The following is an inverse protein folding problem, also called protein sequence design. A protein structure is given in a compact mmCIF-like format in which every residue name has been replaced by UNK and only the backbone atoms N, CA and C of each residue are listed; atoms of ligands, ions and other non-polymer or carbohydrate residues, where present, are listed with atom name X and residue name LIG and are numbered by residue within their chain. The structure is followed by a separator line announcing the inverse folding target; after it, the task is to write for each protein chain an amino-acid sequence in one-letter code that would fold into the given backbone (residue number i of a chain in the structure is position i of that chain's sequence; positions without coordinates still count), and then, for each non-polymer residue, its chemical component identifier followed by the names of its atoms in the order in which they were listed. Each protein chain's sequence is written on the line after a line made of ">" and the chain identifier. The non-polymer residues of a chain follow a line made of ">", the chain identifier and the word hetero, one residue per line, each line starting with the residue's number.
data_IF_084030436527
#
_entry.id   IF_084030436527
#
_cell.length_a   1.000
_cell.length_b   1.000
_cell.length_c   1.000
_cell.angle_alpha   90.00
_cell.angle_beta   90.00
_cell.angle_gamma   90.00
#
_symmetry.space_group_name_H-M   'P 1'
#
loop_
_entity.id
_entity.type
_entity.pdbx_description
1 polymer ?
#
# COMPACT_ATOMS: atom_id res chain seq x y z
N UNK A 1 -1.80 11.04 37.46
CA UNK A 1 -0.96 10.25 36.61
C UNK A 1 -1.53 10.09 35.54
N UNK A 2 -0.80 10.78 34.52
CA UNK A 2 -1.34 10.97 32.87
C UNK A 2 -0.72 9.91 32.56
N UNK A 3 -1.75 8.53 32.01
CA UNK A 3 -1.36 7.46 30.84
C UNK A 3 -1.18 8.21 29.82
N UNK A 4 0.29 8.56 29.35
CA UNK A 4 0.14 8.71 27.65
C UNK A 4 -0.18 7.62 26.91
N UNK A 5 -1.37 7.68 26.79
CA UNK A 5 -2.03 6.36 26.00
C UNK A 5 -1.02 6.02 24.18
N UNK A 6 0.15 5.48 24.30
CA UNK A 6 1.01 5.29 23.06
C UNK A 6 -0.13 4.95 21.85
N UNK A 7 0.04 6.03 20.78
CA UNK A 7 -0.35 5.69 19.81
C UNK A 7 -0.29 4.56 19.00
N UNK A 8 -1.40 3.87 18.95
CA UNK A 8 -1.40 2.52 18.49
C UNK A 8 -0.87 2.35 17.14
N UNK A 9 0.31 1.97 16.71
CA UNK A 9 1.03 1.77 15.64
C UNK A 9 0.47 1.78 14.43
N UNK A 10 0.06 2.20 13.24
CA UNK A 10 -0.24 1.81 12.07
C UNK A 10 0.96 1.68 11.23
N UNK A 11 0.46 0.06 10.89
CA UNK A 11 1.54 0.03 9.79
C UNK A 11 0.98 -0.47 8.01
N UNK A 12 1.75 0.59 7.71
CA UNK A 12 1.25 0.17 6.35
C UNK A 12 1.67 -0.78 5.71
N UNK A 13 0.54 -1.55 4.32
CA UNK A 13 1.39 -2.76 4.18
C UNK A 13 0.50 -2.57 2.10
N UNK A 14 1.76 -2.51 1.53
CA UNK A 14 1.45 -1.98 -0.11
C UNK A 14 1.70 -3.15 -0.63
N UNK A 15 0.17 -3.58 -1.35
CA UNK A 15 0.19 -4.62 -2.24
C UNK A 15 0.47 -4.29 -3.33
N UNK A 16 1.95 -4.60 -4.09
CA UNK A 16 2.94 -4.80 -5.34
C UNK A 16 2.00 -5.64 -6.04
N UNK A 17 1.24 -6.90 -5.94
CA UNK A 17 1.20 -7.74 -7.24
C UNK A 17 0.28 -6.85 -8.15
N UNK A 18 -0.65 -7.98 -8.77
CA UNK A 18 -0.72 -7.59 -10.37
C UNK A 18 -0.09 -7.61 -11.64
N UNK A 19 -0.50 -8.35 -12.86
CA UNK A 19 0.14 -8.31 -13.70
C UNK A 19 0.21 -6.92 -14.87
N UNK A 20 -0.71 -5.74 -14.26
CA UNK A 20 -0.93 -4.54 -15.08
C UNK A 20 -0.53 -4.37 -16.30
N UNK A 21 -1.09 -5.17 -17.20
CA UNK A 21 -0.75 -5.67 -19.15
C UNK A 21 -1.84 -4.99 -19.22
N UNK A 22 -2.92 -4.12 -18.72
CA UNK A 22 -3.90 -3.36 -19.50
C UNK A 22 -3.18 -1.74 -20.44
N UNK A 23 -1.81 -1.65 -19.75
CA UNK A 23 -1.04 -0.33 -20.27
C UNK A 23 0.07 -0.74 -21.48
N UNK A 24 -0.58 -2.15 -21.79
CA UNK A 24 0.63 -2.54 -22.86
C UNK A 24 0.83 -2.03 -24.09
N UNK A 25 1.80 -1.48 -24.54
CA UNK A 25 3.64 -1.75 -24.45
C UNK A 25 4.27 -1.35 -23.23
N UNK A 26 3.49 -0.60 -22.31
CA UNK A 26 4.43 0.50 -21.39
C UNK A 26 4.65 -0.72 -20.24
N UNK A 27 3.44 -1.21 -19.78
CA UNK A 27 3.98 -2.47 -19.09
C UNK A 27 3.62 -4.00 -19.61
N UNK A 28 4.27 -4.71 -18.90
CA UNK A 28 4.93 -5.88 -19.22
C UNK A 28 4.30 -7.09 -17.82
N UNK A 29 4.56 -8.45 -18.15
CA UNK A 29 4.38 -9.14 -16.90
C UNK A 29 5.55 -9.21 -16.10
N UNK A 30 6.87 -8.83 -16.79
CA UNK A 30 8.06 -8.86 -15.96
C UNK A 30 8.50 -7.20 -15.67
N UNK A 31 7.29 -6.30 -16.38
CA UNK A 31 7.31 -4.55 -15.41
C UNK A 31 6.38 -4.33 -15.78
N UNK A 32 4.96 -4.49 -14.22
CA UNK A 32 3.95 -3.74 -14.19
C UNK A 32 3.92 -2.81 -14.12
N UNK A 33 2.52 -2.29 -14.49
CA UNK A 33 2.13 -0.77 -14.36
C UNK A 33 2.89 0.17 -13.13
N UNK A 34 2.47 -0.62 -12.02
CA UNK A 34 2.92 0.17 -10.88
C UNK A 34 4.57 0.43 -10.50
N UNK A 35 4.67 -0.16 -11.22
CA UNK A 35 6.80 0.19 -11.51
C UNK A 35 6.92 0.98 -12.76
N UNK A 36 6.19 1.09 -13.74
CA UNK A 36 5.85 2.15 -14.90
C UNK A 36 6.30 3.72 -14.53
N UNK A 37 7.56 4.53 -14.72
CA UNK A 37 6.99 5.79 -14.32
C UNK A 37 6.29 6.91 -15.39
N UNK A 38 4.60 6.73 -15.00
CA UNK A 38 3.88 7.43 -15.22
C UNK A 38 3.50 8.91 -15.19
N UNK A 39 3.90 9.51 -13.63
CA UNK A 39 3.70 10.63 -13.34
C UNK A 39 5.00 11.42 -13.23
N UNK A 40 5.25 12.16 -13.64
CA UNK A 40 6.36 12.88 -13.95
C UNK A 40 7.81 11.88 -14.31
N UNK A 41 8.53 11.41 -13.03
CA UNK A 41 9.49 10.92 -13.39
C UNK A 41 9.10 9.52 -12.00
N UNK A 42 8.41 9.13 -11.61
CA UNK A 42 7.96 9.01 -10.74
C UNK A 42 6.89 7.81 -11.07
N UNK A 43 7.08 6.05 -10.24
CA UNK A 43 6.50 5.47 -10.56
C UNK A 43 4.91 5.18 -9.41
N UNK A 44 3.57 4.66 -10.07
CA UNK A 44 2.92 4.35 -8.69
C UNK A 44 3.46 3.72 -7.54
N UNK A 45 4.35 3.25 -7.38
CA UNK A 45 4.59 2.80 -6.42
C UNK A 45 5.36 3.47 -5.62
N UNK A 46 6.32 4.12 -5.45
CA UNK A 46 7.02 5.28 -5.04
C UNK A 46 6.12 6.45 -4.69
N UNK A 47 5.29 6.67 -5.56
CA UNK A 47 4.08 7.51 -5.07
C UNK A 47 3.54 6.77 -3.65
N UNK A 48 3.39 5.70 -3.39
CA UNK A 48 2.73 5.26 -2.73
C UNK A 48 2.95 5.62 -1.15
N UNK A 49 4.49 4.70 -2.10
CA UNK A 49 5.67 4.67 -0.32
C UNK A 49 5.88 6.03 -0.07
N UNK A 50 5.94 6.98 -0.69
CA UNK A 50 6.44 8.53 -0.07
C UNK A 50 4.85 8.97 0.20
N UNK A 51 3.54 8.61 0.08
CA UNK A 51 2.78 8.68 0.71
C UNK A 51 2.28 8.00 2.53
N UNK A 52 2.68 7.04 1.87
CA UNK A 52 2.27 6.12 3.44
C UNK A 52 3.66 6.58 4.07
N UNK A 53 4.53 6.47 4.17
CA UNK A 53 5.59 6.83 4.70
C UNK A 53 5.43 8.56 5.79
N UNK A 54 4.62 8.90 5.25
CA UNK A 54 3.80 9.91 6.26
C UNK A 54 2.77 9.21 7.22
N UNK A 55 2.54 8.24 7.59
CA UNK A 55 2.15 7.67 8.57
C UNK A 55 2.78 6.82 9.40
N UNK A 56 3.93 5.85 8.79
CA UNK A 56 4.73 5.33 9.20
C UNK A 56 6.31 5.21 8.85
N UNK A 57 7.62 4.72 10.29
CA UNK A 57 8.65 4.31 9.04
C UNK A 57 9.06 3.26 9.28
N UNK A 58 7.53 2.28 9.39
CA UNK A 58 7.58 0.60 8.96
C UNK A 58 6.54 0.47 8.35
N UNK A 59 7.37 0.07 7.27
CA UNK A 59 6.17 -0.39 6.03
C UNK A 59 6.54 -1.71 5.72
N UNK A 60 5.83 -2.06 5.18
CA UNK A 60 5.23 -3.78 4.38
C UNK A 60 5.49 -3.67 3.54
N UNK A 61 5.86 -4.21 2.37
CA UNK A 61 5.55 -4.68 0.93
C UNK A 61 5.20 -6.10 0.94
N UNK A 62 4.23 -6.38 -0.12
CA UNK A 62 3.77 -7.62 -0.38
C UNK A 62 4.04 -7.52 -1.96
N UNK A 63 4.92 -8.67 -2.14
CA UNK A 63 5.05 -8.81 -3.60
C UNK A 63 5.58 -10.22 -4.54
N UNK A 64 5.11 -10.16 -5.49
CA UNK A 64 5.89 -11.64 -5.93
C UNK A 64 7.27 -11.69 -5.98
N UNK A 65 7.77 -13.07 -6.27
CA UNK A 65 9.56 -12.98 -5.39
C UNK A 65 9.99 -12.59 -7.39
N UNK A 66 9.25 -12.88 -8.53
CA UNK A 66 9.83 -12.34 -9.86
C UNK A 66 10.10 -10.66 -9.55
N UNK A 67 9.41 -9.82 -8.76
CA UNK A 67 9.39 -8.39 -9.07
C UNK A 67 10.56 -7.69 -7.87
N UNK A 68 10.71 -8.74 -6.98
CA UNK A 68 11.59 -8.46 -5.32
C UNK A 68 12.84 -6.91 -5.86
N UNK A 69 13.47 -7.05 -6.74
CA UNK A 69 14.38 -5.92 -7.25
C UNK A 69 13.58 -4.36 -7.32
N UNK A 70 12.51 -4.83 -8.45
CA UNK A 70 12.05 -3.66 -8.80
C UNK A 70 11.47 -2.72 -7.50
N UNK A 71 10.62 -3.42 -6.14
CA UNK A 71 10.30 -3.19 -5.23
C UNK A 71 11.50 -2.79 -4.15
N UNK A 72 12.35 -3.19 -4.34
CA UNK A 72 13.66 -2.88 -3.21
C UNK A 72 14.61 -1.73 -4.11
N UNK A 73 14.47 -1.27 -5.59
CA UNK A 73 14.37 0.07 -5.75
C UNK A 73 13.69 1.05 -6.07
N UNK A 74 12.48 0.60 -5.47
CA UNK A 74 10.96 1.68 -5.44
C UNK A 74 11.59 1.97 -4.23
N UNK A 75 12.01 1.11 -3.08
CA UNK A 75 12.01 1.61 -1.24
C UNK A 75 13.22 2.73 -1.27
N UNK A 76 14.51 2.10 -1.73
CA UNK A 76 15.29 2.50 -2.37
C UNK A 76 15.19 4.41 -2.62
N UNK A 77 14.82 4.24 -3.88
CA UNK A 77 14.52 5.75 -4.69
C UNK A 77 13.28 6.47 -4.06
N UNK A 78 12.04 6.30 -2.85
CA UNK A 78 11.56 6.62 -2.11
C UNK A 78 12.02 7.04 -0.73
N UNK A 79 13.58 6.51 -0.39
CA UNK A 79 13.97 6.38 1.11
C UNK A 79 12.98 6.17 1.52
N UNK A 80 11.96 5.15 1.89
CA UNK A 80 11.50 4.23 2.69
C UNK A 80 12.32 3.45 2.97
N UNK A 81 12.21 2.37 4.43
CA UNK A 81 12.24 1.66 4.91
C UNK A 81 11.87 0.51 5.25
N UNK A 82 11.33 -0.84 5.66
CA UNK A 82 10.30 -1.16 5.50
C UNK A 82 11.10 -3.07 5.39
N UNK A 83 9.85 -3.96 5.30
CA UNK A 83 10.08 -5.04 5.16
C UNK A 83 9.43 -5.91 3.60
N UNK A 84 10.14 -6.47 2.92
CA UNK A 84 9.63 -7.26 1.83
C UNK A 84 9.14 -8.59 2.23
N UNK A 85 8.03 -8.68 2.35
CA UNK A 85 7.47 -10.14 1.85
C UNK A 85 7.69 -10.55 0.43
N UNK A 86 7.64 -12.05 0.12
CA UNK A 86 7.68 -12.19 -1.24
C UNK A 86 6.81 -13.86 -1.47
N UNK A 87 5.78 -13.32 -2.22
CA UNK A 87 4.98 -14.83 -2.36
C UNK A 87 5.80 -15.56 -3.67
N UNK A 88 5.72 -16.48 -3.17
CA UNK A 88 6.60 -17.35 -4.47
C UNK A 88 5.23 -17.81 -5.65
N UNK A 89 4.09 -17.63 -5.04
CA UNK A 89 2.85 -17.73 -6.05
C UNK A 89 2.22 -16.83 -5.82
N UNK A 90 1.63 -15.92 -7.04
CA UNK A 90 0.44 -14.98 -6.41
C UNK A 90 -0.92 -15.71 -6.23
N UNK A 91 -1.83 -15.68 -4.99
CA UNK A 91 -3.03 -16.08 -4.68
C UNK A 91 -3.97 -14.65 -4.80
N UNK A 92 -3.88 -13.79 -5.19
CA UNK A 92 -4.95 -12.53 -4.82
C UNK A 92 -4.85 -11.92 -3.67
N UNK A 93 -5.63 -10.84 -3.26
CA UNK A 93 -5.52 -9.89 -2.39
C UNK A 93 -5.22 -10.63 -0.98
N UNK A 94 -6.39 -11.72 -0.44
CA UNK A 94 -6.25 -12.57 0.36
C UNK A 94 -5.48 -12.93 1.23
N UNK A 95 -4.75 -13.68 0.64
CA UNK A 95 -3.55 -14.40 0.61
C UNK A 95 -2.36 -13.42 1.00
N UNK A 96 -2.01 -12.24 0.43
CA UNK A 96 -0.69 -11.19 0.33
C UNK A 96 -1.60 -10.67 1.74
N UNK A 97 -2.67 -10.14 1.58
CA UNK A 97 -3.13 -9.60 3.55
C UNK A 97 -3.16 -10.55 4.60
N UNK A 98 -3.27 -12.23 4.57
CA UNK A 98 -2.84 -12.81 5.70
C UNK A 98 -1.82 -12.70 5.74
N UNK A 99 -0.39 -13.05 4.78
CA UNK A 99 0.90 -13.28 4.96
C UNK A 99 1.54 -12.07 6.08
N UNK A 100 0.70 -10.74 5.42
CA UNK A 100 0.92 -9.54 6.40
C UNK A 100 0.57 -9.42 7.74
N UNK A 101 -0.18 -9.89 7.94
CA UNK A 101 -1.14 -9.82 9.10
C UNK A 101 -0.19 -11.32 10.24
N UNK A 102 0.46 -12.09 9.89
CA UNK A 102 1.15 -12.88 10.28
C UNK A 102 2.09 -12.76 10.61
N UNK A 103 3.17 -12.32 9.48
CA UNK A 103 4.21 -10.94 9.94
C UNK A 103 4.29 -9.53 11.24
N UNK A 104 3.02 -9.27 11.47
CA UNK A 104 2.80 -8.14 12.17
C UNK A 104 2.38 -8.74 13.45
N UNK A 105 2.43 -7.49 14.71
CA UNK A 105 2.22 -7.64 15.79
C UNK A 105 0.60 -8.25 16.28
N UNK A 106 0.17 -8.86 17.40
CA UNK A 106 -1.57 -8.83 17.11
C UNK A 106 -2.10 -7.10 17.63
N UNK A 107 -1.23 -6.27 18.02
CA UNK A 107 -1.66 -5.30 18.63
C UNK A 107 -1.25 -3.77 17.32
N UNK A 108 -0.98 -4.15 16.22
CA UNK A 108 -0.63 -3.53 14.92
C UNK A 108 -1.94 -3.15 14.62
N UNK A 109 -1.84 -1.90 13.48
CA UNK A 109 -3.27 -1.51 12.94
C UNK A 109 -2.65 -1.65 11.37
N UNK A 110 -2.89 -2.57 10.39
CA UNK A 110 -2.60 -2.96 9.49
C UNK A 110 -3.59 -2.08 8.32
N UNK A 111 -2.51 -1.07 7.58
CA UNK A 111 -3.45 -0.60 6.07
C UNK A 111 -2.85 -0.77 5.44
N UNK A 112 -3.60 -1.46 4.69
CA UNK A 112 -3.18 -2.47 3.23
C UNK A 112 -3.67 -1.06 2.17
N UNK A 113 -2.49 -0.75 1.28
CA UNK A 113 -2.67 0.21 -0.02
C UNK A 113 -2.61 -0.82 -1.19
N UNK A 114 -3.08 -0.81 -1.80
CA UNK A 114 -2.52 -1.04 -3.03
C UNK A 114 -2.18 0.16 -3.86
N UNK A 115 -0.65 -0.69 -4.74
CA UNK A 115 0.36 0.24 -5.02
C UNK A 115 -0.15 0.69 -6.35
N UNK A 116 -1.12 0.22 -7.11
CA UNK A 116 -1.31 1.35 -8.44
C UNK A 116 -2.55 2.47 -8.40
N UNK A 117 -2.23 3.07 -6.92
CA UNK A 117 -3.69 3.92 -7.31
C UNK A 117 -2.78 5.29 -6.85
N UNK A 118 -3.66 6.22 -7.82
CA UNK A 118 -3.17 7.94 -7.65
C UNK A 118 -4.02 8.62 -6.72
N UNK A 119 -3.01 9.10 -5.86
CA UNK A 119 -3.50 9.78 -4.70
C UNK A 119 -3.11 11.02 -4.62
N UNK A 120 -3.05 12.34 -5.30
CA UNK A 120 -2.42 13.44 -5.54
C UNK A 120 -2.57 13.98 -4.37
N UNK A 121 -3.46 14.53 -3.24
CA UNK A 121 -3.37 14.87 -1.96
C UNK A 121 -3.11 13.94 -0.88
N UNK A 122 -1.69 13.86 -0.04
CA UNK A 122 -1.15 12.87 0.76
C UNK A 122 -1.77 13.53 2.04
N UNK A 123 -1.94 14.50 2.05
CA UNK A 123 -2.08 15.18 3.32
C UNK A 123 -3.74 15.08 4.11
N UNK A 124 -4.42 14.68 2.79
CA UNK A 124 -6.06 14.74 2.99
C UNK A 124 -5.92 12.51 3.58
N UNK A 125 -5.24 11.89 2.46
CA UNK A 125 -5.09 10.87 2.85
C UNK A 125 -4.50 10.32 4.41
N UNK A 126 -3.57 11.01 4.61
CA UNK A 126 -2.82 10.69 6.18
C UNK A 126 -4.28 11.16 6.99
N UNK A 127 -4.61 12.19 6.96
CA UNK A 127 -6.03 12.73 8.05
C UNK A 127 -6.70 11.67 7.70
N UNK A 128 -7.39 11.39 6.52
CA UNK A 128 -8.71 10.11 6.35
C UNK A 128 -8.58 9.11 7.35
N UNK A 129 -6.77 8.45 6.68
CA UNK A 129 -6.65 7.19 7.57
C UNK A 129 -6.62 7.09 9.09
N UNK A 130 -5.91 8.49 9.32
CA UNK A 130 -6.60 8.55 11.23
C UNK A 130 -8.03 8.74 11.98
N UNK A 131 -8.56 9.45 11.16
CA UNK A 131 -9.57 8.88 11.16
C UNK A 131 -10.35 7.54 11.68
N UNK A 132 -10.31 6.54 11.10
CA UNK A 132 -10.75 5.59 10.85
C UNK A 132 -9.87 4.74 12.21
N UNK A 133 -8.62 4.77 12.45
CA UNK A 133 -7.92 4.41 13.66
C UNK A 133 -8.95 3.72 14.83
N UNK A 134 -9.61 4.69 15.54
CA UNK A 134 -10.86 4.45 16.42
C UNK A 134 -11.61 3.20 16.19
N UNK A 135 -12.19 3.09 15.04
CA UNK A 135 -13.33 2.17 14.75
C UNK A 135 -12.41 1.21 14.65
N UNK A 136 -11.11 0.81 14.00
CA UNK A 136 -10.34 -0.39 14.34
C UNK A 136 -9.79 -0.76 15.56
N UNK A 137 -9.45 0.37 16.66
CA UNK A 137 -9.08 -0.34 17.42
C UNK A 137 -9.90 -0.48 18.34
N UNK A 138 -10.91 -0.79 17.94
CA UNK A 138 -12.65 -1.70 18.62
C UNK A 138 -12.51 -2.96 17.71
N UNK A 139 -11.66 -3.53 16.66
CA UNK A 139 -11.71 -4.87 16.10
C UNK A 139 -12.52 -4.42 15.17
N UNK A 140 -13.12 -3.44 14.48
CA UNK A 140 -13.50 -3.49 13.34
C UNK A 140 -13.00 -3.03 11.95
N UNK A 141 -13.26 -3.93 10.90
CA UNK A 141 -12.65 -3.81 9.43
C UNK A 141 -13.37 -2.62 9.31
N UNK A 142 -12.14 -1.54 8.78
CA UNK A 142 -12.45 -0.14 8.54
C UNK A 142 -12.09 -0.15 6.84
N UNK A 143 -12.81 0.48 5.88
CA UNK A 143 -12.83 0.37 4.41
C UNK A 143 -13.22 2.09 4.20
N UNK A 144 -12.08 2.62 3.19
CA UNK A 144 -12.39 3.82 2.85
C UNK A 144 -13.19 3.98 1.36
N UNK A 145 -13.84 4.88 1.05
CA UNK A 145 -14.89 4.89 -0.12
C UNK A 145 -14.51 6.18 -0.76
N UNK A 146 -14.41 6.04 -2.35
CA UNK A 146 -14.01 7.56 -3.15
C UNK A 146 -15.39 7.72 -3.71
N UNK A 147 -15.60 8.91 -3.33
CA UNK A 147 -16.98 9.54 -3.67
C UNK A 147 -16.60 9.44 -5.21
N UNK A 148 -17.47 8.84 -6.11
CA UNK A 148 -17.62 8.87 -7.94
C UNK A 148 -17.92 10.65 -7.61
N UNK A 149 -16.88 11.12 -8.64
CA UNK A 149 -16.97 12.60 -9.44
C UNK A 149 -18.31 12.38 -10.42
N UNK A 150 -18.18 11.27 -11.50
CA UNK A 150 -18.96 11.30 -12.40
C UNK A 150 -19.18 9.86 -12.74
N UNK A 151 -20.57 9.41 -13.46
CA UNK A 151 -20.92 7.86 -13.74
C UNK A 151 -20.05 7.69 -14.91
N UNK A 152 -19.16 6.12 -13.96
CA UNK A 152 -18.18 5.01 -14.68
C UNK A 152 -18.34 3.82 -14.46
N UNK A 153 -18.68 3.16 -15.94
CA UNK A 153 -19.03 1.87 -15.96
C UNK A 153 -17.62 1.12 -15.66
N UNK A 154 -16.66 1.58 -15.70
CA UNK A 154 -15.27 1.06 -15.18
C UNK A 154 -15.09 0.60 -13.94
N UNK A 155 -15.53 1.01 -13.11
CA UNK A 155 -15.28 1.22 -11.37
C UNK A 155 -16.36 0.55 -11.07
N UNK A 156 -17.33 -0.07 -11.24
CA UNK A 156 -18.45 -1.14 -10.65
C UNK A 156 -19.40 -0.38 -9.99
#
# INVERSE_FOLDING_TARGET
>A
MSFTTAATPIIPVVLCGGSGTRLWPLSRKSFPKQFVPLIGNKSLLQLTLERVSLLSKNIICVASDEHRFLVAEAMQASKVQGTVLLEPVARNTAAAMAIAALAAKPTDLLLFCPSDHHIPDAAAFAQVVKQGVAAAQTGAIVTFGISPTFPSTAHG
#
